data_IF_611102937918
#
_entry.id   IF_611102937918
#
_cell.length_a   1.000
_cell.length_b   1.000
_cell.length_c   1.000
_cell.angle_alpha   90.00
_cell.angle_beta   90.00
_cell.angle_gamma   90.00
#
_symmetry.space_group_name_H-M   'P 1'
#
loop_
_entity.id
_entity.type
_entity.pdbx_description
1 polymer ?
#
# COMPACT_ATOMS: atom_id res chain seq x y z
N UNK A 1 -27.59 -22.37 -1.28
CA UNK A 1 -27.05 -22.50 0.02
C UNK A 1 -25.94 -22.75 0.19
N UNK A 2 -25.06 -22.97 1.06
CA UNK A 2 -24.63 -20.97 1.49
C UNK A 2 -23.38 -21.05 0.83
N UNK A 3 -23.38 -19.86 0.59
CA UNK A 3 -21.90 -19.45 0.39
C UNK A 3 -21.55 -18.16 1.44
N UNK A 4 -21.63 -18.66 2.21
CA UNK A 4 -20.68 -18.12 3.86
C UNK A 4 -19.51 -18.65 3.78
N UNK A 5 -18.51 -17.70 3.19
CA UNK A 5 -16.89 -18.02 3.67
C UNK A 5 -16.21 -17.14 3.19
N UNK A 6 -16.77 -15.67 2.74
CA UNK A 6 -15.84 -14.67 3.39
C UNK A 6 -14.71 -14.92 4.86
N UNK A 7 -14.17 -15.56 5.06
CA UNK A 7 -13.55 -16.40 5.90
C UNK A 7 -12.55 -15.33 6.01
N UNK A 8 -12.91 -14.61 7.63
CA UNK A 8 -13.11 -13.08 7.92
C UNK A 8 -11.16 -14.06 8.49
N UNK A 9 -10.95 -15.69 9.00
CA UNK A 9 -9.78 -15.90 8.96
C UNK A 9 -8.42 -15.63 7.67
N UNK A 10 -9.16 -15.25 6.66
CA UNK A 10 -8.01 -14.80 5.41
C UNK A 10 -7.66 -13.06 5.22
N UNK A 11 -8.46 -12.19 6.17
CA UNK A 11 -7.72 -11.21 6.12
C UNK A 11 -7.28 -10.97 7.94
N UNK A 12 -7.73 -12.26 8.35
CA UNK A 12 -7.48 -12.07 10.08
C UNK A 12 -5.99 -12.74 9.99
N UNK A 13 -5.59 -13.58 8.86
CA UNK A 13 -4.13 -14.27 8.80
C UNK A 13 -3.31 -13.46 7.81
N UNK A 14 -4.14 -12.63 7.04
CA UNK A 14 -3.18 -11.22 6.70
C UNK A 14 -2.67 -10.41 7.38
N UNK A 15 -3.78 -9.68 8.52
CA UNK A 15 -3.41 -9.42 9.34
C UNK A 15 -2.62 -9.56 10.45
N UNK A 16 -2.49 -10.88 10.84
CA UNK A 16 -1.40 -11.50 11.60
C UNK A 16 -0.33 -11.64 11.14
N UNK A 17 0.14 -12.30 10.15
CA UNK A 17 1.38 -11.80 9.42
C UNK A 17 1.70 -10.42 9.02
N UNK A 18 0.70 -9.44 8.98
CA UNK A 18 1.58 -8.28 9.30
C UNK A 18 1.56 -8.05 11.34
N UNK A 19 0.80 -8.48 11.53
CA UNK A 19 1.32 -7.94 13.35
C UNK A 19 2.59 -8.87 13.26
N UNK A 20 3.03 -10.12 12.87
CA UNK A 20 4.15 -10.58 12.84
C UNK A 20 5.67 -9.91 12.51
N UNK A 21 4.75 -8.53 11.42
CA UNK A 21 5.77 -7.94 10.59
C UNK A 21 5.87 -6.43 11.58
N UNK A 22 6.09 -6.40 12.66
CA UNK A 22 6.88 -4.82 12.88
C UNK A 22 5.71 -4.29 13.55
N UNK A 23 5.68 -3.48 14.78
CA UNK A 23 4.58 -3.26 15.56
C UNK A 23 3.80 -1.73 14.28
N UNK A 24 4.84 -1.24 13.72
CA UNK A 24 4.15 0.04 12.93
C UNK A 24 3.45 -0.12 11.72
N UNK A 25 3.52 -1.33 10.93
CA UNK A 25 2.78 -1.74 9.65
C UNK A 25 1.16 -1.80 10.32
N UNK A 26 1.54 -2.79 11.11
CA UNK A 26 -0.06 -3.27 12.08
C UNK A 26 -0.60 -2.33 12.72
N UNK A 27 -0.39 -1.10 12.96
CA UNK A 27 -0.81 -0.21 13.76
C UNK A 27 -1.23 0.94 12.77
N UNK A 28 -0.22 1.05 11.65
CA UNK A 28 -0.69 2.13 10.59
C UNK A 28 -1.88 1.36 9.45
N UNK A 29 -1.90 0.13 9.78
CA UNK A 29 -3.05 -0.86 8.71
C UNK A 29 -4.52 -0.81 9.78
N UNK A 30 -4.88 -0.54 11.22
CA UNK A 30 -5.51 -0.46 12.38
C UNK A 30 -6.94 0.21 11.43
N UNK A 31 -6.48 1.28 10.86
CA UNK A 31 -7.50 2.50 11.21
C UNK A 31 -8.54 2.31 9.82
N UNK A 32 -8.34 1.69 8.68
CA UNK A 32 -9.51 1.71 7.47
C UNK A 32 -8.92 0.74 6.04
N UNK A 33 -9.85 -0.08 5.76
CA UNK A 33 -9.68 -0.82 4.63
C UNK A 33 -11.36 -0.89 4.00
N UNK A 34 -11.85 0.03 4.29
CA UNK A 34 -13.29 0.37 4.03
C UNK A 34 -13.69 1.64 3.47
N UNK A 35 -13.98 1.67 2.14
CA UNK A 35 -14.70 2.66 1.21
C UNK A 35 -15.99 1.17 0.68
N UNK A 36 -16.79 1.71 1.11
CA UNK A 36 -17.78 0.99 1.70
C UNK A 36 -18.76 0.97 0.00
N UNK A 37 -18.52 1.97 -0.80
CA UNK A 37 -19.45 2.36 -1.91
C UNK A 37 -18.70 2.30 -3.56
N UNK A 38 -17.20 1.88 -3.56
CA UNK A 38 -16.51 2.05 -4.41
C UNK A 38 -16.05 0.48 -5.38
N UNK A 39 -16.02 0.40 -6.55
CA UNK A 39 -15.33 -0.74 -7.19
C UNK A 39 -13.95 -1.00 -6.96
N UNK A 40 -13.29 -0.03 -6.04
CA UNK A 40 -12.06 0.11 -5.85
C UNK A 40 -11.24 -0.12 -3.88
N UNK A 41 -11.79 -1.08 -3.67
CA UNK A 41 -11.11 -0.62 -2.35
C UNK A 41 -9.94 -0.19 -2.10
N UNK A 42 -10.29 0.73 -1.08
CA UNK A 42 -8.71 1.65 -0.95
C UNK A 42 -7.96 1.17 -0.05
N UNK A 43 -6.61 0.74 0.30
CA UNK A 43 -5.96 0.24 1.31
C UNK A 43 -5.11 2.27 1.73
N UNK A 44 -5.97 2.79 2.90
CA UNK A 44 -5.25 4.14 4.05
C UNK A 44 -4.23 3.70 5.11
N UNK A 45 -3.33 4.38 4.78
CA UNK A 45 -2.46 4.28 6.24
C UNK A 45 -2.39 5.86 6.50
N UNK A 46 -2.59 5.84 7.35
CA UNK A 46 -2.99 6.99 8.07
C UNK A 46 -1.25 7.47 9.18
N UNK A 47 -1.22 6.29 9.33
CA UNK A 47 0.46 6.58 9.98
C UNK A 47 1.35 6.65 9.25
N UNK A 48 2.51 7.34 10.22
CA UNK A 48 4.02 7.30 9.90
C UNK A 48 4.51 5.75 9.66
N UNK A 49 5.48 5.45 8.72
CA UNK A 49 5.70 4.04 8.20
C UNK A 49 7.15 4.23 7.52
N UNK A 50 7.42 3.55 8.10
CA UNK A 50 9.24 3.23 7.46
C UNK A 50 9.21 2.43 6.24
N UNK A 51 8.39 3.10 5.49
CA UNK A 51 8.89 2.64 3.69
C UNK A 51 10.18 2.35 3.30
N UNK A 52 11.26 2.94 3.67
CA UNK A 52 12.65 2.41 3.14
C UNK A 52 13.14 1.48 3.78
N UNK A 53 13.09 0.81 4.91
CA UNK A 53 12.45 -0.30 5.40
C UNK A 53 12.26 -1.48 4.18
N UNK A 54 13.00 -2.45 3.78
CA UNK A 54 12.55 -3.27 3.06
C UNK A 54 11.51 -4.43 2.73
N UNK A 55 11.23 -5.08 3.91
CA UNK A 55 10.97 -5.44 4.78
C UNK A 55 9.82 -5.24 5.25
N UNK A 56 9.89 -3.78 5.37
CA UNK A 56 7.91 -2.72 5.60
C UNK A 56 7.89 -2.55 4.10
N UNK A 57 8.11 -2.28 3.22
CA UNK A 57 7.83 -2.33 1.70
C UNK A 57 7.35 -3.37 1.44
N UNK A 58 7.99 -4.55 1.33
CA UNK A 58 7.54 -5.64 0.59
C UNK A 58 6.91 -6.63 1.42
N UNK A 59 6.20 -6.16 2.60
CA UNK A 59 5.08 -7.01 3.63
C UNK A 59 4.02 -6.28 2.53
N UNK A 60 4.15 -4.71 2.22
CA UNK A 60 2.55 -4.24 1.62
C UNK A 60 2.61 -4.51 0.44
N UNK A 61 3.66 -4.86 -0.30
CA UNK A 61 3.54 -5.14 -1.63
C UNK A 61 3.34 -6.65 -1.76
N UNK A 62 3.44 -7.85 -0.98
CA UNK A 62 3.21 -8.90 -0.81
C UNK A 62 1.42 -9.07 -0.69
N UNK A 63 1.50 -7.93 0.34
CA UNK A 63 -0.56 -8.06 0.43
C UNK A 63 -1.48 -7.38 -0.56
N UNK A 64 -0.81 -6.68 -1.67
CA UNK A 64 -1.77 -5.82 -2.82
C UNK A 64 -1.32 -7.55 -3.66
N UNK A 65 -0.22 -7.85 -3.99
CA UNK A 65 -0.12 -8.74 -4.87
C UNK A 65 -0.79 -9.49 -4.65
N UNK A 66 -0.98 -10.50 -3.17
CA UNK A 66 -1.73 -11.99 -2.87
C UNK A 66 -3.21 -11.79 -3.22
N UNK A 67 -4.22 -10.56 -2.90
CA UNK A 67 -5.06 -10.32 -3.41
C UNK A 67 -5.29 -10.44 -5.06
N UNK A 68 -4.21 -10.01 -5.55
CA UNK A 68 -4.46 -10.20 -7.36
C UNK A 68 -4.25 -11.58 -7.54
N UNK A 69 -3.04 -12.51 -6.82
CA UNK A 69 -2.66 -13.94 -7.51
C UNK A 69 -3.83 -14.69 -6.73
N UNK A 70 -4.70 -14.33 -5.93
CA UNK A 70 -6.32 -14.99 -5.11
C UNK A 70 -7.13 -14.64 -6.49
N UNK A 71 -7.16 -13.47 -6.96
CA UNK A 71 -8.13 -13.44 -8.25
C UNK A 71 -9.36 -12.28 -7.69
N UNK A 72 -9.02 -12.06 -6.34
CA UNK A 72 -9.98 -10.73 -5.83
C UNK A 72 -9.91 -9.35 -6.71
N UNK A 73 -8.65 -9.14 -6.72
CA UNK A 73 -8.03 -8.27 -7.75
C UNK A 73 -7.16 -8.35 -9.29
N UNK A 74 -8.12 -7.71 -10.19
CA UNK A 74 -7.51 -7.55 -11.65
C UNK A 74 -6.49 -6.77 -11.61
N UNK A 75 -6.41 -5.96 -10.97
CA UNK A 75 -4.99 -4.78 -10.84
C UNK A 75 -4.79 -4.56 -9.34
N UNK A 76 -3.14 -4.19 -8.94
CA UNK A 76 -3.18 -3.04 -7.74
C UNK A 76 -2.45 -1.59 -8.49
N UNK A 77 -3.70 -0.84 -7.88
CA UNK A 77 -3.01 0.89 -8.08
C UNK A 77 -2.11 1.23 -6.86
N UNK A 78 -0.91 1.27 -6.59
CA UNK A 78 0.09 1.27 -5.95
C UNK A 78 1.67 2.02 -6.31
N UNK A 79 1.61 3.64 -5.41
CA UNK A 79 2.54 4.34 -5.49
C UNK A 79 4.04 3.46 -5.09
N UNK A 80 4.21 2.19 -4.13
CA UNK A 80 5.23 1.62 -3.33
C UNK A 80 5.30 0.83 -4.73
N UNK A 81 4.70 -0.20 -4.81
CA UNK A 81 5.16 -0.56 -6.25
C UNK A 81 5.85 -0.30 -7.60
N UNK A 82 5.54 1.08 -8.11
CA UNK A 82 5.90 1.82 -8.52
C UNK A 82 7.22 2.27 -8.09
N UNK A 83 7.33 2.68 -7.44
CA UNK A 83 8.94 3.56 -6.62
C UNK A 83 9.67 2.24 -6.13
N UNK A 84 8.94 1.06 -6.24
CA UNK A 84 10.17 -0.05 -5.81
C UNK A 84 10.81 -0.37 -7.26
N UNK A 85 10.05 -0.12 -8.43
CA UNK A 85 10.26 0.01 -9.73
C UNK A 85 11.60 0.77 -10.23
N UNK A 86 10.88 2.20 -9.59
CA UNK A 86 11.97 3.51 -10.15
C UNK A 86 13.45 3.49 -9.13
N UNK A 87 13.51 3.07 -8.15
CA UNK A 87 14.38 2.82 -7.28
C UNK A 87 15.75 1.81 -7.86
N UNK A 88 15.09 0.41 -8.43
CA UNK A 88 16.23 -0.05 -9.10
C UNK A 88 16.58 0.75 -10.42
N UNK A 89 16.08 1.43 -10.84
CA UNK A 89 16.40 2.23 -12.01
C UNK A 89 16.49 3.76 -11.78
N UNK A 90 16.89 3.95 -10.99
CA UNK A 90 17.35 5.57 -10.01
C UNK A 90 18.82 5.59 -10.16
N UNK A 91 19.51 6.87 -10.46
CA UNK A 91 20.84 7.14 -10.17
C UNK A 91 20.59 7.74 -8.34
N UNK A 92 19.74 7.84 -8.07
CA UNK A 92 19.31 8.55 -6.23
C UNK A 92 19.67 7.55 -5.55
N UNK A 93 21.25 7.50 -4.44
CA UNK A 93 21.17 6.64 -3.33
C UNK A 93 19.71 7.09 -2.46
N UNK A 94 19.23 5.69 -2.16
CA UNK A 94 17.68 5.47 -1.26
C UNK A 94 18.25 5.08 -0.28
N UNK A 95 18.26 5.35 1.07
CA UNK A 95 18.48 5.54 2.90
C UNK A 95 17.51 6.05 3.60
N UNK A 96 17.15 5.71 4.74
CA UNK A 96 16.43 7.05 5.60
C UNK A 96 16.69 8.10 5.46
N UNK A 97 17.62 9.16 4.84
CA UNK A 97 17.59 10.55 4.89
C UNK A 97 17.53 10.91 3.51
N UNK A 98 17.51 10.41 2.81
CA UNK A 98 17.16 10.29 1.28
C UNK A 98 15.62 9.73 0.71
N UNK A 99 15.40 8.71 1.42
CA UNK A 99 13.43 8.47 0.97
C UNK A 99 12.84 9.29 0.64
N UNK A 100 12.70 10.06 2.15
CA UNK A 100 11.42 11.42 1.69
C UNK A 100 11.86 12.73 0.76
N UNK A 101 13.03 12.91 0.31
CA UNK A 101 13.29 13.79 -0.69
C UNK A 101 13.03 13.18 -1.96
N UNK A 102 13.63 11.52 -2.05
CA UNK A 102 13.56 11.40 -3.70
C UNK A 102 11.76 10.79 -3.89
N UNK A 103 11.46 10.36 -3.04
CA UNK A 103 9.70 10.30 -3.40
C UNK A 103 8.95 11.73 -3.49
N UNK A 104 9.07 12.63 -2.38
CA UNK A 104 8.81 14.32 -2.81
C UNK A 104 8.94 14.70 -4.08
N UNK A 105 10.33 15.22 -3.95
CA UNK A 105 11.34 15.85 -5.06
C UNK A 105 11.21 15.37 -6.62
N UNK A 106 11.84 14.22 -6.59
CA UNK A 106 12.10 13.64 -7.56
C UNK A 106 10.78 12.33 -8.22
N UNK A 107 10.56 11.39 -7.50
CA UNK A 107 9.55 10.14 -7.99
C UNK A 107 8.28 10.96 -8.15
N UNK A 108 7.54 11.62 -7.45
CA UNK A 108 6.95 12.57 -7.41
C UNK A 108 6.34 13.62 -8.44
N UNK A 109 7.34 13.96 -8.82
CA UNK A 109 7.70 14.75 -9.76
C UNK A 109 8.49 14.08 -11.35
N UNK A 110 8.73 12.83 -11.30
CA UNK A 110 8.54 12.93 -12.47
C UNK A 110 7.42 11.82 -13.36
N UNK A 111 7.33 11.98 -14.51
CA UNK A 111 6.54 11.19 -15.60
C UNK A 111 6.82 10.21 -15.81
N UNK A 112 6.09 8.65 -15.43
CA UNK A 112 4.33 8.99 -15.10
C UNK A 112 3.94 8.51 -13.30
N UNK A 113 4.69 9.64 -13.05
CA UNK A 113 4.36 8.85 -11.64
C UNK A 113 3.75 10.47 -10.90
N UNK A 114 3.26 11.45 -11.73
CA UNK A 114 3.08 12.35 -11.14
C UNK A 114 1.53 12.03 -10.49
N UNK A 115 0.56 11.10 -11.10
CA UNK A 115 -0.38 10.44 -10.62
C UNK A 115 -0.88 9.95 -9.03
N UNK A 116 0.02 9.54 -8.39
CA UNK A 116 0.46 9.46 -7.31
C UNK A 116 0.34 10.62 -6.17
N UNK A 117 0.76 11.88 -6.40
CA UNK A 117 1.06 12.97 -5.83
C UNK A 117 -0.41 12.93 -4.93
N UNK A 118 -1.54 12.81 -5.03
CA UNK A 118 -2.74 13.00 -4.28
C UNK A 118 -2.63 11.56 -2.84
N UNK A 119 -2.26 10.57 -3.57
CA UNK A 119 -1.97 9.41 -2.70
C UNK A 119 -1.01 9.44 -1.68
N UNK A 120 -0.19 10.22 -1.62
CA UNK A 120 0.56 10.60 -0.64
C UNK A 120 0.52 11.58 0.05
N UNK A 121 0.85 12.10 1.92
CA UNK A 121 0.99 13.02 2.33
C UNK A 121 1.89 12.88 2.70
N UNK A 122 2.72 13.99 3.26
CA UNK A 122 3.88 14.32 4.22
C UNK A 122 3.45 15.41 5.28
N UNK A 123 4.15 15.03 5.79
CA UNK A 123 3.99 16.04 7.39
C UNK A 123 4.16 17.79 7.14
N UNK A 124 4.35 18.50 7.74
CA UNK A 124 4.38 19.59 7.69
C UNK A 124 5.79 20.24 7.29
N UNK A 125 6.68 19.48 7.67
CA UNK A 125 8.68 19.45 7.71
C UNK A 125 8.83 19.10 6.32
N UNK A 126 7.98 18.23 5.83
CA UNK A 126 8.57 16.93 5.02
C UNK A 126 10.02 15.90 5.12
N UNK A 127 9.68 15.64 6.43
CA UNK A 127 10.35 14.45 6.59
C UNK A 127 10.00 13.14 6.75
N UNK A 128 8.67 12.89 6.79
CA UNK A 128 7.88 12.14 6.75
C UNK A 128 6.40 11.50 5.73
N UNK A 129 6.39 10.58 5.40
CA UNK A 129 4.96 10.52 4.79
C UNK A 129 4.27 10.19 6.12
N UNK A 130 2.90 10.74 6.04
CA UNK A 130 2.02 10.99 7.74
C UNK A 130 0.72 10.09 6.94
N UNK A 131 0.61 9.67 5.56
CA UNK A 131 -0.92 9.09 5.12
C UNK A 131 0.02 8.65 3.60
N UNK A 132 -0.88 7.66 3.53
CA UNK A 132 -0.81 6.67 1.95
C UNK A 132 -1.61 6.21 1.98
N UNK A 133 -1.82 6.67 0.46
CA UNK A 133 -2.97 5.60 -0.74
C UNK A 133 -2.78 4.53 -1.83
N UNK A 134 -3.49 3.30 -1.47
CA UNK A 134 -3.13 2.68 -2.48
C UNK A 134 -4.65 1.79 -2.70
N UNK A 135 -4.68 1.18 -4.21
CA UNK A 135 -6.30 0.92 -4.28
C UNK A 135 -5.93 -0.21 -5.16
N UNK A 136 -6.86 -1.41 -4.84
CA UNK A 136 -6.82 -2.66 -5.61
C UNK A 136 -8.03 -2.13 -6.46
N UNK A 137 -7.99 -2.57 -7.87
CA UNK A 137 -9.25 -2.94 -9.00
C UNK A 137 -9.94 -4.15 -8.35
N UNK A 138 -11.45 -4.42 -8.28
CA UNK A 138 -11.53 -5.77 -7.62
C UNK A 138 -12.16 -6.59 -9.20
N UNK A 139 -12.01 -8.09 -9.24
CA UNK A 139 -12.59 -8.42 -10.34
C UNK A 139 -13.65 -8.87 -9.48
N UNK A 140 -14.96 -9.49 -10.57
CA UNK A 140 -16.51 -9.68 -10.18
C UNK A 140 -16.72 -10.79 -8.84
N UNK A 141 -15.36 -11.67 -8.61
CA UNK A 141 -15.08 -12.39 -7.75
C UNK A 141 -15.02 -11.53 -6.23
N UNK A 142 -13.96 -10.66 -6.49
CA UNK A 142 -14.13 -10.04 -5.17
C UNK A 142 -14.53 -8.58 -5.11
N UNK A 143 -15.64 -8.55 -5.74
CA UNK A 143 -17.22 -7.90 -5.21
C UNK A 143 -17.84 -8.36 -4.47
N UNK A 144 -17.77 -9.80 -4.99
CA UNK A 144 -19.34 -10.40 -4.51
C UNK A 144 -18.97 -11.61 -3.13
N UNK A 145 -17.54 -11.29 -3.19
CA UNK A 145 -17.05 -11.65 -1.79
C UNK A 145 -16.71 -10.85 -0.73
N UNK A 146 -16.93 -9.47 -1.02
CA UNK A 146 -15.97 -8.29 0.42
C UNK A 146 -17.08 -8.35 1.22
#
# INVERSE_FOLDING_TARGET
PNLSDFDSASLFSLHDRLLDTRPSVARALGDRLIARNARYPILTIDDPVEYEEELVRDSIIELLDSAVRAGYASRAVSWLVEFARFEKNTIYDINPDTFVPVVNLVFLQTDPYKRFVSDISFDRHQTQIVRSRMYLELTQKGVDER
#
